data_IF_229539601505
#
_entry.id   IF_229539601505
#
_cell.length_a   1.000
_cell.length_b   1.000
_cell.length_c   1.000
_cell.angle_alpha   90.00
_cell.angle_beta   90.00
_cell.angle_gamma   90.00
#
_symmetry.space_group_name_H-M   'P 1'
#
loop_
_entity.id
_entity.type
_entity.pdbx_description
1 polymer ?
#
# COMPACT_ATOMS: atom_id res chain seq x y z
N UNK A 1 -12.43 11.69 3.72
CA UNK A 1 -13.32 12.95 3.99
C UNK A 1 -14.05 12.90 2.47
N UNK A 2 -15.24 13.60 2.69
CA UNK A 2 -16.04 14.10 1.60
C UNK A 2 -16.38 15.09 1.23
N UNK A 3 -15.92 15.77 2.28
CA UNK A 3 -15.15 17.20 1.58
C UNK A 3 -13.97 17.20 0.67
N UNK A 4 -13.18 16.25 0.10
CA UNK A 4 -11.89 16.48 -0.04
C UNK A 4 -11.76 15.39 -1.34
N UNK A 5 -12.28 14.89 -1.19
CA UNK A 5 -12.91 13.30 -2.29
C UNK A 5 -14.07 12.83 -2.42
N UNK A 6 -14.90 12.97 -3.14
CA UNK A 6 -16.10 12.74 -3.39
C UNK A 6 -16.45 11.37 -4.23
N UNK A 7 -15.39 10.38 -4.28
CA UNK A 7 -15.47 8.97 -4.86
C UNK A 7 -15.93 8.26 -4.23
N UNK A 8 -17.64 7.34 -4.59
CA UNK A 8 -17.93 6.86 -4.02
C UNK A 8 -16.89 5.23 -3.41
N UNK A 9 -16.08 5.11 -4.24
CA UNK A 9 -15.30 3.77 -4.11
C UNK A 9 -15.88 2.73 -4.98
N UNK A 10 -14.98 1.76 -5.79
CA UNK A 10 -15.14 0.72 -6.28
C UNK A 10 -15.96 -0.48 -6.23
N UNK A 11 -15.83 -0.71 -4.29
CA UNK A 11 -15.53 -1.84 -3.84
C UNK A 11 -17.14 -2.21 -4.12
N UNK A 12 -17.74 -3.43 -4.86
CA UNK A 12 -19.62 -3.65 -4.90
C UNK A 12 -20.07 -3.78 -3.54
N UNK A 13 -18.90 -4.06 -2.65
CA UNK A 13 -19.49 -4.29 -1.46
C UNK A 13 -19.35 -3.50 -0.09
N UNK A 14 -18.71 -2.54 0.01
CA UNK A 14 -18.42 -1.68 0.76
C UNK A 14 -18.36 0.01 0.28
N UNK A 15 -18.07 -0.02 -1.23
CA UNK A 15 -18.30 1.06 -1.51
C UNK A 15 -16.47 1.57 -1.46
N UNK A 16 -16.61 2.58 -0.35
CA UNK A 16 -15.00 3.72 0.00
C UNK A 16 -14.68 2.85 1.17
N UNK A 17 -14.62 1.61 1.14
CA UNK A 17 -13.40 0.76 1.77
C UNK A 17 -12.10 0.66 1.16
N UNK A 18 -10.72 0.77 1.81
CA UNK A 18 -9.33 0.50 1.05
C UNK A 18 -9.07 0.36 -0.15
N UNK A 19 -10.11 -1.24 -0.25
CA UNK A 19 -9.68 -1.48 -1.86
C UNK A 19 -10.66 -0.70 -2.72
N UNK A 20 -11.45 -0.27 -2.18
CA UNK A 20 -12.58 0.86 -3.10
C UNK A 20 -12.16 1.97 -3.79
N UNK A 21 -10.80 2.67 -2.81
CA UNK A 21 -10.33 3.61 -2.81
C UNK A 21 -8.98 3.70 -3.49
N UNK A 22 -8.18 2.25 -3.37
CA UNK A 22 -6.84 2.41 -3.53
C UNK A 22 -6.56 1.28 -4.38
N UNK A 23 -7.75 0.93 -5.44
CA UNK A 23 -7.29 -0.72 -6.26
C UNK A 23 -6.97 0.75 -7.81
N UNK A 24 -6.48 0.06 -8.38
CA UNK A 24 -5.82 -0.08 -9.70
C UNK A 24 -6.74 0.57 -10.33
N UNK A 25 -8.03 -0.34 -10.56
CA UNK A 25 -9.38 0.23 -11.33
C UNK A 25 -10.12 1.30 -10.62
N UNK A 26 -10.02 1.91 -9.13
CA UNK A 26 -10.65 2.48 -8.57
C UNK A 26 -9.83 3.93 -9.03
N UNK A 27 -8.73 3.87 -9.40
CA UNK A 27 -7.62 4.84 -9.76
C UNK A 27 -8.22 5.20 -11.16
N UNK A 28 -8.17 4.54 -12.02
CA UNK A 28 -8.89 4.53 -13.25
C UNK A 28 -10.30 5.11 -13.35
N UNK A 29 -11.24 4.73 -12.58
CA UNK A 29 -12.76 5.42 -13.20
C UNK A 29 -12.28 6.55 -11.89
N UNK A 30 -11.87 6.91 -11.36
CA UNK A 30 -11.63 8.53 -10.56
C UNK A 30 -10.43 9.30 -11.17
N UNK A 31 -10.25 9.16 -12.21
CA UNK A 31 -9.27 9.83 -12.80
C UNK A 31 -9.59 9.93 -14.53
N UNK A 32 -10.43 8.62 -15.39
CA UNK A 32 -10.51 8.68 -16.37
C UNK A 32 -9.35 7.87 -17.00
N UNK A 33 -8.44 7.46 -16.17
CA UNK A 33 -7.08 7.51 -17.12
C UNK A 33 -6.49 6.17 -16.10
N UNK A 34 -5.81 4.74 -16.85
CA UNK A 34 -5.05 4.16 -16.22
C UNK A 34 -3.88 4.46 -15.04
N UNK A 35 -4.01 4.30 -14.10
CA UNK A 35 -2.62 4.51 -13.20
C UNK A 35 -1.38 4.67 -13.81
N UNK A 36 -1.07 3.43 -14.69
CA UNK A 36 0.13 3.08 -15.23
C UNK A 36 0.44 4.36 -16.28
N UNK A 37 -0.79 4.95 -16.93
CA UNK A 37 -0.07 5.95 -17.88
C UNK A 37 -0.57 7.35 -17.40
N UNK A 38 -0.78 7.51 -15.77
CA UNK A 38 -0.27 9.37 -15.54
C UNK A 38 0.55 9.49 -15.25
N UNK A 39 1.22 10.98 -14.99
CA UNK A 39 2.17 11.22 -15.27
C UNK A 39 2.77 11.12 -13.53
N UNK A 40 3.86 10.94 -13.42
CA UNK A 40 4.58 11.01 -11.83
C UNK A 40 4.16 12.44 -11.24
N UNK A 41 4.08 13.19 -11.65
CA UNK A 41 3.79 15.05 -10.82
C UNK A 41 1.88 14.49 -10.58
N UNK A 42 1.24 13.72 -11.33
CA UNK A 42 -0.22 13.68 -10.97
C UNK A 42 -0.57 13.83 -9.79
N UNK A 43 -1.89 14.74 -9.32
CA UNK A 43 -2.48 14.49 -7.47
C UNK A 43 -3.05 13.06 -7.79
N UNK A 44 -2.89 12.53 -8.39
CA UNK A 44 -3.66 10.99 -8.07
C UNK A 44 -2.60 10.55 -7.14
N UNK A 45 -1.26 10.61 -6.98
CA UNK A 45 -0.19 9.71 -6.30
C UNK A 45 -0.62 10.61 -4.45
N UNK A 46 -0.50 11.86 -4.49
CA UNK A 46 -0.73 11.77 -3.36
C UNK A 46 -1.73 11.66 -2.45
N UNK A 47 -2.97 11.44 -3.26
CA UNK A 47 -4.60 10.74 -2.39
C UNK A 47 -4.29 9.44 -2.16
N UNK A 48 -3.41 8.70 -3.76
CA UNK A 48 -3.44 7.24 -3.19
C UNK A 48 -2.59 6.82 -1.84
N UNK A 49 -1.48 8.24 -1.96
CA UNK A 49 -0.48 7.31 -0.99
C UNK A 49 -1.08 8.24 0.40
N UNK A 50 -2.42 9.08 0.59
CA UNK A 50 -2.95 9.03 1.87
C UNK A 50 -3.65 7.59 2.61
N UNK A 51 -4.36 7.48 1.15
CA UNK A 51 -5.37 5.96 1.81
C UNK A 51 -4.46 5.00 2.05
N UNK A 52 -3.37 4.85 1.24
CA UNK A 52 -2.34 4.14 1.88
C UNK A 52 -1.63 3.92 3.25
N UNK A 53 -1.43 5.25 3.33
CA UNK A 53 -0.99 5.50 4.90
C UNK A 53 -1.84 5.39 5.79
N UNK A 54 -2.96 5.96 5.50
CA UNK A 54 -4.27 5.24 6.55
C UNK A 54 -4.16 3.73 6.98
N UNK A 55 -3.88 2.95 6.05
CA UNK A 55 -4.41 1.83 6.03
C UNK A 55 -3.06 1.30 6.78
N UNK A 56 -2.16 1.86 6.51
CA UNK A 56 -0.56 1.23 7.14
C UNK A 56 -0.03 1.81 8.65
N UNK A 57 -0.95 2.87 8.96
CA UNK A 57 -0.85 2.97 10.48
C UNK A 57 -1.95 2.65 11.41
N UNK A 58 -3.36 1.62 10.54
CA UNK A 58 -4.11 0.93 11.43
C UNK A 58 -3.01 -0.04 11.61
N UNK A 59 -2.47 -0.86 10.22
CA UNK A 59 -1.56 -2.56 10.64
C UNK A 59 -0.60 -1.94 11.50
N UNK A 60 -0.03 -1.21 11.47
CA UNK A 60 1.22 -0.86 12.42
C UNK A 60 0.49 -0.55 13.71
N UNK A 61 -0.33 -0.13 13.76
CA UNK A 61 -1.32 -0.08 15.59
C UNK A 61 -1.96 -1.18 15.92
N UNK A 62 -1.96 -2.26 14.94
CA UNK A 62 -2.89 -3.06 15.48
C UNK A 62 -2.22 -4.49 15.52
N UNK A 63 -1.39 -4.82 14.51
CA UNK A 63 -0.15 -5.57 14.14
C UNK A 63 1.14 -6.01 14.40
N UNK A 64 1.40 -4.66 14.73
CA UNK A 64 2.67 -4.10 14.70
C UNK A 64 4.03 -5.04 14.35
N UNK A 65 3.64 -5.11 12.36
CA UNK A 65 4.37 -6.25 11.52
C UNK A 65 5.97 -5.55 11.95
N UNK A 66 6.94 -6.84 11.84
CA UNK A 66 8.31 -6.13 11.87
C UNK A 66 8.84 -5.45 10.49
N UNK A 67 8.18 -6.08 9.35
CA UNK A 67 8.51 -5.45 8.03
C UNK A 67 7.20 -5.31 7.14
N UNK A 68 7.09 -4.29 6.33
CA UNK A 68 5.49 -4.21 5.67
C UNK A 68 6.19 -4.30 3.88
N UNK A 69 5.92 -5.07 3.26
CA UNK A 69 6.06 -5.28 1.95
C UNK A 69 4.42 -5.13 0.47
N UNK A 70 5.01 -4.04 0.17
CA UNK A 70 4.44 -3.16 -0.74
C UNK A 70 4.05 -3.90 -2.11
N UNK A 71 3.70 -4.84 -2.51
CA UNK A 71 3.43 -5.46 -3.80
C UNK A 71 2.12 -4.69 -4.80
N UNK A 72 1.98 -5.02 -5.94
CA UNK A 72 0.87 -5.24 -6.97
C UNK A 72 1.39 -3.87 -7.95
N UNK A 73 0.21 -3.87 -9.05
CA UNK A 73 0.61 -2.79 -10.05
C UNK A 73 0.53 -1.17 -10.09
N UNK A 74 0.06 -0.85 -8.91
CA UNK A 74 -0.08 0.71 -8.32
C UNK A 74 1.05 0.67 -7.75
N UNK A 75 1.30 -0.05 -6.91
CA UNK A 75 2.94 0.32 -6.05
C UNK A 75 4.39 -0.35 -7.02
N UNK A 76 4.04 -0.51 -7.94
CA UNK A 76 4.70 -0.28 -9.18
C UNK A 76 5.48 1.49 -9.81
N UNK A 77 4.47 2.41 -9.35
CA UNK A 77 4.69 3.73 -8.98
C UNK A 77 6.05 3.72 -8.23
N UNK A 78 7.21 4.18 -8.56
CA UNK A 78 7.87 4.93 -7.63
C UNK A 78 7.95 5.57 -6.60
N UNK A 79 7.18 6.81 -7.87
CA UNK A 79 7.32 7.76 -6.88
C UNK A 79 6.05 7.76 -5.08
N UNK A 80 5.69 6.52 -5.64
CA UNK A 80 4.70 6.25 -4.36
C UNK A 80 5.01 5.97 -3.08
N UNK A 81 6.62 5.09 -2.89
CA UNK A 81 6.91 4.60 -2.13
C UNK A 81 7.55 5.84 -0.83
N UNK A 82 7.87 7.10 -1.65
CA UNK A 82 8.63 8.19 -0.41
C UNK A 82 6.74 9.04 0.02
N UNK A 83 6.01 9.16 -0.75
CA UNK A 83 4.86 10.15 -0.03
C UNK A 83 3.79 9.18 1.23
N UNK A 84 4.01 7.60 0.71
CA UNK A 84 3.16 7.32 1.45
C UNK A 84 4.11 6.60 2.61
N UNK A 85 5.32 6.53 2.75
CA UNK A 85 5.77 6.69 4.08
C UNK A 85 6.13 8.22 4.76
N UNK A 86 6.16 9.43 4.23
CA UNK A 86 6.19 10.57 4.81
C UNK A 86 4.97 10.31 5.54
N UNK A 87 3.23 9.98 4.77
CA UNK A 87 2.37 9.93 5.14
C UNK A 87 1.77 9.10 6.43
N UNK A 88 2.82 8.21 6.05
CA UNK A 88 2.26 7.06 7.29
C UNK A 88 2.81 7.78 8.90
N UNK A 89 4.43 8.59 8.62
CA UNK A 89 4.74 8.86 10.22
C UNK A 89 3.77 10.39 10.41
N UNK A 90 3.44 10.95 9.50
CA UNK A 90 2.44 11.93 9.52
C UNK A 90 1.66 11.79 10.46
N UNK A 91 0.69 10.19 10.04
CA UNK A 91 -0.34 9.75 10.47
C UNK A 91 -0.37 9.06 12.02
N UNK A 92 0.75 8.39 12.21
CA UNK A 92 1.41 8.06 13.43
C UNK A 92 1.57 8.91 14.62
N UNK A 93 2.38 10.32 14.26
CA UNK A 93 2.12 11.17 14.63
C UNK A 93 2.80 11.05 15.93
N UNK A 94 4.30 10.17 16.34
CA UNK A 94 4.59 9.83 17.54
C UNK A 94 3.91 9.07 18.10
N UNK A 95 3.07 8.22 18.00
CA UNK A 95 2.36 7.29 18.88
C UNK A 95 3.42 6.31 19.04
N UNK A 96 3.82 5.51 17.85
CA UNK A 96 4.56 4.58 18.03
C UNK A 96 6.19 5.06 17.74
N UNK A 97 6.70 4.79 19.08
CA UNK A 97 8.17 5.35 19.26
C UNK A 97 9.46 4.06 18.66
N UNK A 98 9.59 3.69 17.84
CA UNK A 98 10.64 2.63 17.47
C UNK A 98 11.31 3.29 16.04
N UNK A 99 12.74 2.79 16.48
CA UNK A 99 13.61 3.41 15.37
C UNK A 99 13.01 2.94 13.79
N UNK A 100 12.99 1.33 13.42
CA UNK A 100 12.43 0.93 12.66
C UNK A 100 11.30 1.74 11.52
N UNK A 101 10.54 2.39 12.14
CA UNK A 101 9.59 3.45 11.62
C UNK A 101 10.13 4.98 11.92
N UNK A 102 10.71 5.40 13.37
CA UNK A 102 11.33 6.71 12.80
C UNK A 102 12.38 7.32 12.22
N UNK A 103 13.10 6.41 11.89
CA UNK A 103 14.63 6.37 11.42
C UNK A 103 14.78 5.83 10.29
N UNK A 104 14.06 4.49 10.37
CA UNK A 104 14.76 3.55 9.09
C UNK A 104 13.53 3.31 8.35
N UNK A 105 12.21 4.18 8.19
CA UNK A 105 10.61 3.63 7.77
C UNK A 105 11.03 2.88 6.00
N UNK A 106 12.63 3.19 5.48
CA UNK A 106 12.58 2.85 4.35
C UNK A 106 13.09 1.96 4.01
N UNK A 107 13.22 0.97 5.14
CA UNK A 107 13.75 -0.13 5.28
C UNK A 107 12.46 -1.22 5.74
N UNK A 108 11.39 -0.56 6.41
CA UNK A 108 10.40 -1.21 7.42
C UNK A 108 9.33 -1.54 6.02
N UNK A 109 9.22 -0.18 5.35
CA UNK A 109 8.14 -0.12 4.12
C UNK A 109 9.00 -0.17 3.05
N UNK A 110 8.58 -1.53 2.37
CA UNK A 110 9.87 -1.91 1.05
C UNK A 110 8.90 -2.55 -0.26
N UNK A 111 9.69 -2.31 -1.07
CA UNK A 111 9.08 -3.03 -2.15
C UNK A 111 9.01 -4.83 -2.12
N UNK A 112 8.90 -5.92 -2.62
CA UNK A 112 9.01 -6.69 -2.71
C UNK A 112 9.94 -7.18 -3.55
N UNK A 113 11.41 -7.91 -2.75
CA UNK A 113 12.68 -8.01 -2.87
C UNK A 113 12.89 -9.04 -3.83
N UNK A 114 11.46 -9.67 -4.22
CA UNK A 114 11.35 -11.05 -5.33
C UNK A 114 10.27 -10.18 -6.11
N UNK A 115 10.55 -9.33 -6.39
CA UNK A 115 9.53 -9.14 -7.29
C UNK A 115 7.85 -8.87 -7.61
N UNK A 116 7.50 -9.33 -8.75
CA UNK A 116 6.41 -10.01 -9.33
C UNK A 116 6.18 -11.38 -9.16
N UNK A 117 7.53 -12.03 -8.82
CA UNK A 117 7.54 -13.63 -8.05
C UNK A 117 7.07 -13.92 -7.32
N UNK A 118 6.86 -12.73 -6.14
CA UNK A 118 6.63 -13.56 -4.94
C UNK A 118 5.53 -14.16 -4.63
N UNK A 119 4.57 -14.06 -5.41
CA UNK A 119 3.00 -14.96 -5.10
C UNK A 119 3.75 -16.68 -5.34
N UNK A 120 4.29 -16.69 -7.32
CA UNK A 120 4.47 -17.82 -7.63
C UNK A 120 5.53 -18.52 -6.93
N UNK A 121 6.58 -17.75 -6.25
CA UNK A 121 7.92 -19.00 -5.21
C UNK A 121 7.11 -18.96 -3.94
N UNK A 122 6.24 -18.13 -3.36
CA UNK A 122 5.02 -18.67 -2.22
C UNK A 122 4.24 -19.65 -2.71
N UNK A 123 3.90 -20.08 -3.56
CA UNK A 123 3.63 -21.29 -3.84
C UNK A 123 4.33 -22.63 -3.67
N UNK A 124 5.46 -22.01 -4.53
CA UNK A 124 7.02 -23.02 -4.18
C UNK A 124 7.37 -23.70 -2.88
N UNK A 125 7.23 -22.70 -2.25
CA UNK A 125 7.78 -22.35 -0.45
C UNK A 125 6.63 -23.62 0.17
N UNK A 126 5.26 -23.52 -0.53
CA UNK A 126 3.80 -23.80 0.69
C UNK A 126 4.23 -25.38 0.12
N UNK A 127 4.76 -25.85 -1.06
CA UNK A 127 5.01 -27.29 -1.44
C UNK A 127 6.26 -27.89 -1.33
N UNK A 128 6.95 -27.32 -0.89
CA UNK A 128 8.48 -27.60 0.23
C UNK A 128 8.13 -27.48 1.21
N UNK A 129 7.14 -27.11 1.75
CA UNK A 129 7.45 -27.11 3.51
C UNK A 129 6.06 -28.64 3.74
N UNK A 130 4.77 -28.84 3.04
CA UNK A 130 3.97 -29.76 2.64
C UNK A 130 4.96 -31.07 2.71
N UNK A 131 6.14 -31.18 1.99
CA UNK A 131 7.01 -32.18 1.88
C UNK A 131 7.90 -32.21 3.21
N UNK A 132 7.64 -31.22 3.54
CA UNK A 132 8.70 -31.50 5.51
C UNK A 132 7.81 -32.10 6.22
N UNK A 133 6.46 -31.57 6.22
CA UNK A 133 5.95 -32.03 7.43
C UNK A 133 5.20 -33.33 7.17
N UNK A 134 5.94 -34.54 6.07
CA UNK A 134 5.69 -35.70 6.10
C UNK A 134 7.17 -36.77 6.81
#
# INVERSE_FOLDING_TARGET
DWKKDLYAGKCPFHGDCLEGMTAGPAIEERWGVKGQDLTADHPAWDLEAHYLALALSTFICTLSPQRIIMGGGVMAQPQLFPLLRQKTLAHLNGYVQHPAILQHIDTYIVPPGLGSYAGVLGAIALGQQALLTD
#
